data_IF_150624768335
#
_entry.id   IF_150624768335
#
_cell.length_a   1.000
_cell.length_b   1.000
_cell.length_c   1.000
_cell.angle_alpha   90.00
_cell.angle_beta   90.00
_cell.angle_gamma   90.00
#
_symmetry.space_group_name_H-M   'P 1'
#
loop_
_entity.id
_entity.type
_entity.pdbx_description
1 polymer ?
#
# COMPACT_ATOMS: atom_id res chain seq x y z
N UNK A 1 2.55 -20.11 -20.01
CA UNK A 1 3.64 -19.98 -18.78
C UNK A 1 1.90 -19.23 -17.57
N UNK A 2 1.35 -20.02 -17.34
CA UNK A 2 0.73 -19.43 -16.33
C UNK A 2 0.83 -18.74 -15.26
N UNK A 3 0.89 -17.85 -15.04
CA UNK A 3 0.79 -16.52 -13.53
C UNK A 3 -0.24 -17.02 -12.89
N UNK A 4 -0.25 -18.20 -11.85
CA UNK A 4 -1.05 -18.15 -10.75
C UNK A 4 -1.47 -17.09 -10.08
N UNK A 5 -2.58 -16.65 -9.73
CA UNK A 5 -3.14 -15.57 -8.97
C UNK A 5 -3.25 -16.87 -7.83
N UNK A 6 -2.40 -16.21 -6.84
CA UNK A 6 -2.89 -17.25 -5.74
C UNK A 6 -3.55 -16.33 -4.48
N UNK A 7 -4.90 -17.26 -5.33
CA UNK A 7 -6.16 -17.65 -3.75
C UNK A 7 -5.85 -18.80 -3.17
N UNK A 8 -5.60 -18.10 -1.37
CA UNK A 8 -5.16 -18.80 -0.26
C UNK A 8 -6.13 -19.37 -0.01
N UNK A 9 -7.14 -20.63 0.18
CA UNK A 9 -8.17 -20.73 0.47
C UNK A 9 -7.78 -21.42 2.00
N UNK A 10 -8.22 -21.08 3.49
CA UNK A 10 -8.90 -22.09 4.24
C UNK A 10 -7.86 -22.39 5.17
N UNK A 11 -7.42 -21.96 6.20
CA UNK A 11 -7.27 -22.58 7.53
C UNK A 11 -8.57 -22.10 8.27
N UNK A 12 -9.53 -23.34 8.84
CA UNK A 12 -10.67 -23.06 9.58
C UNK A 12 -9.99 -23.49 11.15
N UNK A 13 -10.30 -21.95 11.72
CA UNK A 13 -9.85 -21.51 13.42
C UNK A 13 -11.67 -21.07 13.73
N UNK A 14 -12.30 -22.18 14.35
CA UNK A 14 -13.63 -22.05 14.79
C UNK A 14 -13.58 -20.79 15.93
N UNK A 15 -13.66 -19.43 15.72
CA UNK A 15 -14.58 -18.30 16.43
C UNK A 15 -14.09 -17.07 16.00
N UNK A 16 -14.96 -16.78 15.05
CA UNK A 16 -15.44 -15.38 14.63
C UNK A 16 -16.66 -14.69 13.51
N UNK A 17 -17.75 -14.66 13.81
CA UNK A 17 -18.32 -13.95 12.79
C UNK A 17 -18.28 -14.38 11.47
N UNK A 18 -19.01 -14.91 11.19
CA UNK A 18 -19.13 -15.35 9.37
C UNK A 18 -17.88 -14.72 8.69
N UNK A 19 -16.74 -14.25 8.02
CA UNK A 19 -16.48 -13.61 7.60
C UNK A 19 -16.65 -14.03 5.99
N UNK A 20 -17.64 -13.33 5.33
CA UNK A 20 -18.21 -13.55 3.86
C UNK A 20 -17.20 -13.99 3.38
N UNK A 21 -16.84 -14.93 2.28
CA UNK A 21 -16.20 -15.16 1.43
C UNK A 21 -16.42 -13.90 -0.22
N UNK A 22 -15.14 -13.45 -0.15
CA UNK A 22 -15.27 -12.47 -1.19
C UNK A 22 -15.13 -13.41 -2.42
N UNK A 23 -16.41 -13.33 -3.03
CA UNK A 23 -16.22 -14.43 -4.43
C UNK A 23 -16.58 -13.32 -5.39
N UNK A 24 -16.16 -12.29 -5.22
CA UNK A 24 -16.28 -11.50 -6.29
C UNK A 24 -15.37 -10.07 -6.27
N UNK A 25 -14.35 -9.84 -6.35
CA UNK A 25 -13.62 -8.30 -6.50
C UNK A 25 -13.96 -8.10 -7.99
N UNK A 26 -14.78 -7.45 -8.47
CA UNK A 26 -15.05 -7.24 -10.21
C UNK A 26 -14.35 -6.43 -9.87
N UNK A 27 -13.61 -5.33 -9.39
CA UNK A 27 -12.60 -4.31 -9.69
C UNK A 27 -11.26 -4.27 -9.49
N UNK A 28 -10.63 -5.76 -9.19
CA UNK A 28 -9.81 -6.29 -9.10
C UNK A 28 -8.74 -5.96 -10.38
N UNK A 29 -8.03 -5.13 -10.63
CA UNK A 29 -7.06 -5.23 -12.21
C UNK A 29 -6.16 -6.13 -12.16
N UNK A 30 -5.86 -7.12 -13.17
CA UNK A 30 -5.29 -8.08 -13.59
C UNK A 30 -4.07 -7.78 -12.58
N UNK A 31 -3.68 -6.81 -11.89
CA UNK A 31 -2.05 -6.12 -11.53
C UNK A 31 -2.35 -6.41 -9.81
N UNK A 32 -3.27 -6.49 -9.31
CA UNK A 32 -3.63 -6.12 -8.13
C UNK A 32 -3.79 -7.87 -7.25
N UNK A 33 -3.59 -7.37 -6.01
CA UNK A 33 -3.18 -8.82 -4.99
C UNK A 33 -4.20 -7.97 -3.95
N UNK A 34 -4.84 -8.85 -3.05
CA UNK A 34 -5.65 -8.77 -1.80
C UNK A 34 -5.42 -9.88 -1.00
N UNK A 35 -4.67 -9.88 0.03
CA UNK A 35 -4.40 -10.94 1.21
C UNK A 35 -5.66 -10.57 2.09
N UNK A 36 -6.11 -11.75 2.68
CA UNK A 36 -6.87 -12.16 4.18
C UNK A 36 -6.25 -13.14 4.97
N UNK A 37 -6.01 -12.39 6.17
CA UNK A 37 -5.85 -13.35 7.29
C UNK A 37 -5.74 -12.65 8.76
N UNK A 38 -4.92 -12.98 9.89
CA UNK A 38 -4.32 -12.17 10.94
C UNK A 38 -3.65 -11.74 10.64
N UNK A 39 -2.97 -10.61 11.45
CA UNK A 39 -2.06 -9.93 11.02
C UNK A 39 -0.54 -10.15 11.37
N UNK A 40 0.04 -11.74 11.73
CA UNK A 40 1.16 -12.45 11.30
C UNK A 40 0.93 -13.23 9.90
N UNK A 41 -0.57 -13.32 9.54
CA UNK A 41 -0.30 -14.13 8.33
C UNK A 41 -0.17 -13.02 7.09
N UNK A 42 -0.94 -11.73 7.33
CA UNK A 42 -0.69 -10.79 6.17
C UNK A 42 0.76 -9.87 6.20
N UNK A 43 1.36 -9.75 7.54
CA UNK A 43 3.11 -9.31 7.46
C UNK A 43 3.77 -10.66 6.54
N UNK A 44 3.88 -11.70 6.97
CA UNK A 44 4.33 -12.87 6.33
C UNK A 44 4.05 -13.10 5.08
N UNK A 45 3.29 -12.80 4.49
CA UNK A 45 2.64 -12.87 3.07
C UNK A 45 3.18 -11.47 2.11
N UNK A 46 3.13 -10.32 2.89
CA UNK A 46 3.76 -8.78 2.42
C UNK A 46 5.13 -9.16 2.29
N UNK A 47 5.58 -9.77 3.51
CA UNK A 47 7.12 -10.40 3.31
C UNK A 47 7.83 -11.02 2.21
N UNK A 48 6.98 -12.32 2.42
CA UNK A 48 7.02 -13.28 1.31
C UNK A 48 6.70 -12.74 -0.52
N UNK A 49 5.99 -11.71 -0.58
CA UNK A 49 5.73 -10.93 -1.80
C UNK A 49 6.68 -10.42 -2.10
N UNK A 50 7.13 -9.26 -1.11
CA UNK A 50 8.44 -8.15 -1.61
C UNK A 50 9.74 -9.06 -1.77
N UNK A 51 10.02 -10.35 -1.39
CA UNK A 51 11.06 -10.79 -1.28
C UNK A 51 11.28 -11.60 -3.13
N UNK A 52 10.03 -11.59 -3.64
CA UNK A 52 10.04 -12.31 -5.24
C UNK A 52 10.29 -11.43 -6.12
N UNK A 53 11.59 -10.08 -5.99
CA UNK A 53 11.85 -8.92 -6.77
C UNK A 53 11.82 -8.38 -7.06
N UNK A 54 10.32 -8.01 -6.45
CA UNK A 54 10.15 -5.90 -5.86
C UNK A 54 11.46 -5.41 -6.15
N UNK A 55 11.54 -4.64 -7.30
CA UNK A 55 12.81 -4.01 -7.30
C UNK A 55 12.32 -2.44 -6.59
N UNK A 56 11.51 -2.03 -6.51
CA UNK A 56 10.61 -0.38 -6.11
C UNK A 56 9.55 -0.51 -5.57
N UNK A 57 9.35 -0.05 -4.53
CA UNK A 57 8.30 0.52 -3.19
C UNK A 57 7.40 1.86 -4.10
N UNK A 58 6.62 1.79 -4.32
CA UNK A 58 6.21 3.36 -4.83
C UNK A 58 4.66 3.52 -3.57
N UNK A 59 5.05 4.58 -2.72
CA UNK A 59 4.22 4.80 -1.92
C UNK A 59 3.84 6.20 -1.61
N UNK A 60 2.69 6.74 -0.73
CA UNK A 60 2.39 8.11 -0.42
C UNK A 60 2.51 8.08 0.99
N UNK A 61 3.82 9.00 1.69
CA UNK A 61 3.95 8.76 2.90
C UNK A 61 4.12 7.50 3.42
N UNK A 62 4.60 6.64 3.05
CA UNK A 62 4.53 5.27 3.35
C UNK A 62 6.24 5.41 4.50
N UNK A 63 7.24 6.19 4.29
CA UNK A 63 8.29 6.19 4.39
C UNK A 63 8.17 6.38 5.80
N UNK A 64 7.57 7.49 6.51
CA UNK A 64 7.01 7.70 7.78
C UNK A 64 5.88 7.34 8.50
N UNK A 65 5.07 6.32 7.77
CA UNK A 65 4.19 5.70 8.25
C UNK A 65 4.07 4.17 7.83
N UNK A 66 3.95 3.60 6.89
CA UNK A 66 4.06 2.05 6.56
C UNK A 66 4.87 1.47 6.86
N UNK A 67 6.49 2.05 6.56
CA UNK A 67 7.60 1.23 6.43
C UNK A 67 7.67 1.16 7.86
N UNK A 68 7.85 2.28 8.92
CA UNK A 68 7.72 1.95 10.37
C UNK A 68 7.02 0.92 10.93
N UNK A 69 5.65 1.03 10.65
CA UNK A 69 4.69 0.27 11.04
C UNK A 69 5.03 -1.37 10.60
N UNK A 70 4.94 -1.94 9.43
CA UNK A 70 5.01 -2.86 9.12
C UNK A 70 6.56 -3.50 9.59
N UNK A 71 7.58 -2.69 10.09
CA UNK A 71 8.89 -3.30 10.16
C UNK A 71 8.37 -3.86 11.95
N UNK A 72 7.86 -2.47 12.46
CA UNK A 72 8.15 -2.88 14.01
C UNK A 72 7.10 -3.98 14.47
N UNK A 73 6.10 -4.01 12.96
CA UNK A 73 4.95 -5.03 13.64
C UNK A 73 5.68 -6.26 13.66
N UNK A 74 6.47 -6.56 12.59
CA UNK A 74 6.79 -7.79 12.12
C UNK A 74 8.32 -7.86 13.24
N UNK A 75 8.86 -7.19 14.14
CA UNK A 75 9.60 -7.56 15.05
C UNK A 75 8.58 -7.58 15.99
N UNK A 76 7.86 -7.03 16.61
CA UNK A 76 6.85 -7.75 17.70
C UNK A 76 6.64 -8.88 17.35
N UNK A 77 5.96 -9.11 16.78
CA UNK A 77 5.54 -10.71 16.32
C UNK A 77 6.34 -11.94 15.62
N UNK A 78 7.71 -11.49 15.62
CA UNK A 78 8.83 -12.23 15.60
C UNK A 78 8.66 -13.01 13.96
N UNK A 79 8.45 -12.13 12.97
CA UNK A 79 8.39 -11.85 11.43
C UNK A 79 9.66 -11.47 10.66
N UNK A 80 10.63 -12.20 10.20
CA UNK A 80 11.77 -11.17 9.63
C UNK A 80 11.52 -11.05 8.62
N UNK A 81 11.37 -9.29 8.49
CA UNK A 81 11.14 -8.51 7.22
C UNK A 81 12.18 -9.00 6.00
N UNK A 82 11.90 -9.10 5.07
CA UNK A 82 12.79 -9.81 4.16
C UNK A 82 13.97 -8.47 3.03
N UNK A 83 12.77 -7.05 3.62
CA UNK A 83 14.09 -6.08 3.26
C UNK A 83 13.63 -4.99 4.06
N UNK A 84 14.46 -4.03 4.19
CA UNK A 84 14.75 -2.70 5.13
C UNK A 84 13.52 -1.78 3.67
N UNK A 85 12.83 -0.66 4.48
CA UNK A 85 12.30 0.37 3.96
C UNK A 85 12.63 1.22 3.48
N UNK A 86 14.01 1.76 2.89
CA UNK A 86 14.96 2.04 2.44
C UNK A 86 15.62 3.85 3.46
N UNK A 87 16.43 3.11 4.74
CA UNK A 87 16.65 4.40 5.79
C UNK A 87 16.47 5.70 4.61
N UNK A 88 17.47 5.36 3.42
CA UNK A 88 17.87 6.57 3.05
C UNK A 88 16.58 7.58 2.23
N UNK A 89 16.32 8.59 2.80
CA UNK A 89 15.26 9.16 2.29
C UNK A 89 15.48 9.85 0.60
N UNK A 90 17.07 10.36 0.78
CA UNK A 90 17.29 10.98 -0.92
C UNK A 90 17.69 9.78 -1.74
N UNK A 91 16.90 8.78 -1.63
CA UNK A 91 17.15 7.86 -2.70
C UNK A 91 15.63 7.27 -2.84
N UNK A 92 15.46 7.05 -4.69
CA UNK A 92 14.23 6.71 -4.86
C UNK A 92 14.35 5.27 -5.49
N UNK A 93 15.65 4.47 -5.73
CA UNK A 93 15.78 3.46 -5.85
C UNK A 93 15.12 1.93 -5.50
N UNK A 94 14.96 2.23 -4.35
CA UNK A 94 13.87 0.52 -3.65
C UNK A 94 12.99 1.53 -3.38
N UNK A 95 12.66 2.61 -3.25
CA UNK A 95 11.14 3.40 -2.38
C UNK A 95 11.48 4.39 -2.74
N UNK A 96 10.47 4.76 -3.75
CA UNK A 96 10.26 6.56 -4.09
C UNK A 96 8.79 6.59 -3.25
N UNK A 97 8.72 7.58 -2.31
CA UNK A 97 7.62 8.36 -1.39
C UNK A 97 7.38 9.15 -2.53
N UNK A 98 6.37 9.43 -2.36
CA UNK A 98 5.61 10.54 -3.40
C UNK A 98 5.29 11.80 -2.88
N UNK A 99 4.94 11.67 -1.16
CA UNK A 99 5.19 12.72 -0.42
C UNK A 99 6.38 13.51 -0.10
N UNK A 100 7.45 12.72 -0.27
CA UNK A 100 8.62 13.37 -0.32
C UNK A 100 8.87 14.05 -1.45
N UNK A 101 8.57 13.42 -2.34
CA UNK A 101 8.83 13.93 -4.23
C UNK A 101 8.19 15.19 -4.13
N UNK A 102 6.97 15.38 -3.90
CA UNK A 102 5.90 16.45 -3.97
C UNK A 102 6.13 17.82 -2.47
N UNK A 103 6.71 17.06 -1.81
CA UNK A 103 7.09 17.98 -0.59
C UNK A 103 8.72 18.85 -0.90
N UNK A 104 8.96 18.19 -1.74
CA UNK A 104 10.67 18.24 -2.20
C UNK A 104 11.69 18.35 -1.02
N UNK A 105 11.45 16.68 -0.23
CA UNK A 105 11.95 16.39 0.98
C UNK A 105 11.82 17.28 2.10
N UNK A 106 10.40 18.02 2.57
CA UNK A 106 9.78 18.82 3.26
C UNK A 106 10.23 19.49 3.25
N UNK A 107 10.70 20.14 2.24
CA UNK A 107 11.05 22.04 2.27
C UNK A 107 9.45 22.74 1.74
N UNK A 108 8.64 21.75 1.51
CA UNK A 108 7.35 22.87 1.94
C UNK A 108 6.18 21.84 2.02
N UNK A 109 5.18 22.46 2.77
CA UNK A 109 4.02 21.72 3.35
C UNK A 109 3.68 20.44 2.69
N UNK A 110 3.59 19.00 3.10
CA UNK A 110 2.92 17.96 2.52
C UNK A 110 1.54 18.19 2.87
N UNK A 111 0.73 18.08 1.21
CA UNK A 111 -0.59 17.60 0.80
C UNK A 111 -1.01 16.48 0.57
N UNK A 112 -2.42 16.20 1.17
CA UNK A 112 -2.90 15.01 0.82
C UNK A 112 -2.61 14.41 -0.28
N UNK A 113 -2.63 12.90 -0.77
CA UNK A 113 -2.46 11.82 -2.07
C UNK A 113 -3.86 12.46 -2.57
N UNK A 114 -5.18 12.55 -2.58
CA UNK A 114 -6.55 13.46 -2.96
C UNK A 114 -6.21 14.34 -3.57
N UNK A 115 -5.34 15.42 -2.93
CA UNK A 115 -5.01 16.59 -3.29
C UNK A 115 -4.61 16.88 -4.85
N UNK A 116 -3.08 15.68 -4.29
CA UNK A 116 -2.51 15.88 -5.72
C UNK A 116 -2.77 14.55 -6.88
N UNK A 117 -3.75 13.98 -6.59
CA UNK A 117 -4.42 13.21 -7.84
C UNK A 117 -5.36 14.20 -7.93
N UNK A 118 -6.16 14.97 -7.63
CA UNK A 118 -7.08 16.34 -8.22
C UNK A 118 -6.27 16.95 -9.31
N UNK A 119 -4.97 17.24 -8.67
CA UNK A 119 -4.51 18.14 -9.44
C UNK A 119 -3.38 18.01 -10.59
N UNK A 120 -3.43 16.50 -10.56
CA UNK A 120 -2.97 15.72 -11.55
C UNK A 120 -4.47 15.21 -12.40
N UNK A 121 -5.54 15.71 -12.53
CA UNK A 121 -6.58 14.81 -13.14
C UNK A 121 -6.99 14.14 -13.35
N UNK A 122 -6.30 12.94 -12.18
CA UNK A 122 -6.66 11.85 -11.94
C UNK A 122 -7.97 11.83 -10.51
N UNK A 123 -9.00 10.53 -10.24
CA UNK A 123 -9.88 10.49 -10.14
C UNK A 123 -9.31 10.20 -8.18
N UNK A 124 -10.35 11.15 -7.84
CA UNK A 124 -9.95 10.90 -6.07
C UNK A 124 -10.14 9.59 -5.66
N UNK A 125 -9.11 8.99 -4.99
CA UNK A 125 -9.14 8.00 -3.89
C UNK A 125 -10.03 7.86 -2.82
N UNK A 126 -10.72 9.13 -2.45
CA UNK A 126 -11.59 9.13 -1.36
C UNK A 126 -13.20 9.41 -2.09
N UNK A 127 -13.86 8.75 -2.58
CA UNK A 127 -15.15 8.73 -2.87
C UNK A 127 -16.22 7.97 -1.93
N UNK A 128 -15.73 7.16 -1.13
CA UNK A 128 -16.58 6.47 -0.32
C UNK A 128 -15.69 6.38 1.10
N UNK A 129 -14.90 6.62 1.35
CA UNK A 129 -14.12 5.93 2.18
C UNK A 129 -13.02 7.60 2.87
N UNK A 130 -12.99 8.11 4.07
CA UNK A 130 -11.69 8.33 4.49
C UNK A 130 -10.74 7.75 5.70
N UNK A 131 -9.52 7.65 5.66
CA UNK A 131 -8.61 6.92 6.26
C UNK A 131 -9.35 7.20 7.62
N UNK A 132 -9.97 8.54 8.38
CA UNK A 132 -10.67 8.49 9.78
C UNK A 132 -11.57 7.34 10.11
N UNK A 133 -11.60 6.92 9.09
CA UNK A 133 -13.31 6.06 9.38
C UNK A 133 -12.91 4.60 9.46
N UNK A 134 -11.71 3.98 8.62
CA UNK A 134 -10.91 3.13 8.44
C UNK A 134 -10.94 2.05 9.93
N UNK A 135 -11.05 2.32 11.00
CA UNK A 135 -10.94 2.21 12.05
C UNK A 135 -12.29 1.58 12.77
N UNK A 136 -13.52 2.85 12.60
CA UNK A 136 -15.07 2.60 12.76
C UNK A 136 -15.67 1.26 11.79
N UNK A 137 -14.69 1.71 10.48
CA UNK A 137 -15.32 0.57 9.72
C UNK A 137 -14.72 -0.72 9.86
N UNK A 138 -13.70 -1.02 10.31
CA UNK A 138 -13.34 -2.01 11.20
C UNK A 138 -13.90 -3.42 12.10
N UNK A 139 -14.23 -2.06 13.09
CA UNK A 139 -15.09 -2.89 14.47
C UNK A 139 -16.44 -3.00 13.67
N UNK A 140 -17.03 -2.07 13.00
CA UNK A 140 -18.33 -2.73 12.08
C UNK A 140 -18.26 -4.09 11.39
N UNK A 141 -17.10 -4.47 11.40
CA UNK A 141 -16.69 -5.63 10.42
C UNK A 141 -16.99 -6.03 8.86
N UNK A 142 -16.82 -4.26 8.28
CA UNK A 142 -16.74 -3.18 6.92
C UNK A 142 -15.43 -3.76 6.05
N UNK A 143 -14.69 -4.92 6.69
CA UNK A 143 -13.39 -5.22 5.72
C UNK A 143 -13.63 -5.26 4.39
N UNK A 144 -14.93 -5.39 3.41
CA UNK A 144 -14.71 -5.14 2.06
C UNK A 144 -14.74 -4.20 1.67
N UNK A 145 -15.23 -3.05 2.02
CA UNK A 145 -14.92 -1.17 2.16
C UNK A 145 -13.85 -0.94 2.39
N UNK A 146 -12.98 -1.25 3.28
CA UNK A 146 -11.65 -1.21 3.72
C UNK A 146 -10.53 -1.23 2.77
N UNK A 147 -11.05 -2.84 2.12
CA UNK A 147 -9.75 -3.46 1.12
C UNK A 147 -10.43 -2.79 -0.26
N UNK A 148 -11.08 -2.17 -0.89
CA UNK A 148 -11.59 -1.23 -1.57
C UNK A 148 -11.23 -0.23 -1.59
N UNK A 149 -10.78 0.40 -0.31
CA UNK A 149 -10.89 1.78 -0.37
C UNK A 149 -9.11 1.80 -0.27
N UNK A 150 -8.23 0.84 0.53
CA UNK A 150 -6.55 0.77 0.15
C UNK A 150 -6.38 0.28 -1.40
N UNK A 151 -7.13 -0.69 -2.34
CA UNK A 151 -6.93 -0.79 -3.32
C UNK A 151 -6.60 0.85 -4.14
N UNK A 152 -8.15 1.07 -3.72
CA UNK A 152 -8.35 2.97 -4.75
C UNK A 152 -6.74 3.85 -4.45
N UNK A 153 -6.98 3.34 -2.69
CA UNK A 153 -5.23 4.34 -2.52
C UNK A 153 -3.94 4.12 -3.34
N UNK A 154 -3.70 2.82 -3.48
CA UNK A 154 -2.69 2.09 -4.11
C UNK A 154 -2.54 2.23 -5.91
N UNK A 155 -3.75 2.50 -6.41
CA UNK A 155 -4.60 3.13 -7.35
C UNK A 155 -3.77 4.39 -8.07
N UNK A 156 -4.59 5.19 -6.97
CA UNK A 156 -4.18 6.73 -7.16
C UNK A 156 -2.42 6.80 -7.15
N UNK A 157 -2.19 6.08 -5.92
CA UNK A 157 -0.65 5.95 -5.76
C UNK A 157 0.54 6.00 -7.13
N UNK A 158 -0.45 5.02 -7.96
CA UNK A 158 0.37 4.04 -9.08
C UNK A 158 -0.25 5.46 -10.03
N UNK A 159 -0.67 5.61 -10.58
CA UNK A 159 -1.00 7.03 -11.38
C UNK A 159 -0.37 8.30 -10.80
N UNK A 160 -0.38 8.55 -9.90
CA UNK A 160 0.50 9.70 -9.54
C UNK A 160 1.38 10.06 -10.16
N UNK A 161 2.36 8.28 -9.79
CA UNK A 161 3.55 8.16 -9.68
C UNK A 161 4.09 8.45 -11.52
N UNK A 162 3.40 7.51 -12.21
CA UNK A 162 3.40 8.18 -13.20
C UNK A 162 2.97 9.24 -14.05
N UNK A 163 2.48 10.95 -13.51
CA UNK A 163 2.39 11.61 -14.00
C UNK A 163 3.45 12.49 -13.16
N UNK A 164 3.90 12.20 -12.23
CA UNK A 164 5.55 12.68 -11.56
C UNK A 164 6.63 12.41 -11.95
N UNK A 165 6.36 11.26 -12.51
CA UNK A 165 7.53 10.48 -13.74
C UNK A 165 8.49 11.47 -13.75
N UNK A 166 8.73 12.70 -15.04
CA UNK A 166 8.90 13.57 -15.49
C UNK A 166 10.04 14.53 -14.43
N UNK A 167 9.81 14.60 -13.13
CA UNK A 167 10.27 15.20 -11.85
C UNK A 167 11.19 14.24 -11.30
N UNK A 168 10.88 13.02 -11.32
CA UNK A 168 11.12 11.98 -10.29
C UNK A 168 12.62 11.88 -10.95
N UNK A 169 12.83 11.43 -12.25
CA UNK A 169 13.56 11.53 -13.51
C UNK A 169 14.96 12.54 -13.12
N UNK A 170 14.46 13.07 -12.79
CA UNK A 170 15.30 14.64 -13.06
C UNK A 170 16.02 14.37 -11.71
N UNK A 171 15.21 14.34 -10.44
CA UNK A 171 15.63 14.70 -9.12
C UNK A 171 16.75 13.41 -8.96
N UNK A 172 16.47 12.08 -9.51
CA UNK A 172 17.12 10.77 -9.31
C UNK A 172 18.45 10.95 -10.15
N UNK A 173 18.69 11.77 -11.53
CA UNK A 173 20.01 11.94 -11.90
C UNK A 173 20.88 13.13 -11.02
N UNK A 174 20.21 13.81 -9.78
CA UNK A 174 21.05 14.94 -9.21
C UNK A 174 21.35 14.44 -7.74
N UNK A 175 20.87 13.16 -7.37
CA UNK A 175 20.33 12.52 -6.04
C UNK A 175 21.76 11.64 -6.31
#
# INVERSE_FOLDING_TARGET
KEKGGGVLEKSENQNQGEAGTIDKWEELTENSMIYRGDESQLLSEFWRYISQGVSRLITYNGRSFDGPFLMLRSAILGIEPSRSFSPYRYSFNRHCDLAEVVSFFGARDMESLDFWCRQAGIDSPKEDMDGSEVGEAYKKGRIEEIGKYCLRDAEGTAKLFNALKPVIEIMEKEL
#
